data_IF_765281142174
#
_entry.id   IF_765281142174
#
_cell.length_a   1.000
_cell.length_b   1.000
_cell.length_c   1.000
_cell.angle_alpha   90.00
_cell.angle_beta   90.00
_cell.angle_gamma   90.00
#
_symmetry.space_group_name_H-M   'P 1'
#
loop_
_entity.id
_entity.type
_entity.pdbx_description
1 polymer ?
#
# COMPACT_ATOMS: atom_id res chain seq x y z
N UNK A 1 4.88 -8.48 -1.02
CA UNK A 1 5.09 -8.91 -1.47
C UNK A 1 5.04 -9.31 -3.00
N UNK A 2 5.90 -9.12 -3.76
CA UNK A 2 5.45 -8.88 -5.14
C UNK A 2 5.19 -10.47 -5.86
N UNK A 3 3.61 -10.41 -5.73
CA UNK A 3 3.13 -11.85 -5.69
C UNK A 3 2.82 -12.18 -6.87
N UNK A 4 3.14 -11.23 -8.15
CA UNK A 4 2.33 -11.54 -9.40
C UNK A 4 3.45 -11.46 -10.11
N UNK A 5 3.60 -11.83 -11.40
CA UNK A 5 4.43 -10.81 -12.66
C UNK A 5 4.32 -10.19 -12.88
N UNK A 6 2.77 -9.45 -12.93
CA UNK A 6 2.13 -8.01 -13.25
C UNK A 6 2.79 -6.89 -12.51
N UNK A 7 3.41 -7.05 -10.67
CA UNK A 7 4.04 -6.63 -10.53
C UNK A 7 5.62 -6.28 -10.41
N UNK A 8 6.10 -7.28 -11.17
CA UNK A 8 7.75 -6.81 -11.65
C UNK A 8 7.57 -5.77 -13.08
N UNK A 9 7.05 -5.90 -13.56
CA UNK A 9 6.52 -4.61 -14.60
C UNK A 9 6.44 -3.33 -13.76
N UNK A 10 5.73 -2.99 -13.12
CA UNK A 10 5.09 -1.96 -12.33
C UNK A 10 6.66 -1.67 -11.01
N UNK A 11 6.64 -2.38 -10.27
CA UNK A 11 8.24 -2.20 -9.53
C UNK A 11 9.28 -1.86 -10.78
N UNK A 12 9.43 -2.47 -11.62
CA UNK A 12 10.62 -1.61 -12.65
C UNK A 12 10.39 -0.68 -12.78
N UNK A 13 9.43 -0.24 -13.52
CA UNK A 13 8.52 1.36 -13.73
C UNK A 13 9.06 2.39 -12.73
N UNK A 14 8.43 1.96 -11.47
CA UNK A 14 8.46 2.63 -10.56
C UNK A 14 9.84 3.33 -9.57
N UNK A 15 10.70 2.67 -10.11
CA UNK A 15 12.41 2.70 -10.08
C UNK A 15 12.92 3.30 -11.54
N UNK A 16 12.67 3.86 -12.78
CA UNK A 16 12.60 4.29 -13.79
C UNK A 16 13.84 3.60 -14.20
N UNK A 17 13.82 1.85 -14.28
CA UNK A 17 14.67 0.88 -14.73
C UNK A 17 13.63 0.49 -15.88
N UNK A 18 14.64 0.16 -17.74
CA UNK A 18 14.68 -0.27 -17.99
C UNK A 18 14.41 -1.83 -18.21
N UNK A 19 13.58 -2.61 -19.23
CA UNK A 19 14.00 -3.72 -19.11
C UNK A 19 15.21 -4.78 -19.31
N UNK A 20 16.02 -3.77 -19.58
CA UNK A 20 17.19 -4.28 -19.77
C UNK A 20 18.44 -3.84 -18.56
N UNK A 21 18.17 -2.44 -17.91
CA UNK A 21 18.64 -2.58 -16.64
C UNK A 21 18.35 -3.55 -15.63
N UNK A 22 16.95 -4.27 -15.59
CA UNK A 22 16.35 -4.84 -14.50
C UNK A 22 17.32 -6.60 -15.13
N UNK A 23 17.27 -6.57 -16.53
CA UNK A 23 18.72 -7.78 -16.74
C UNK A 23 19.72 -7.52 -16.43
N UNK A 24 21.02 -6.44 -17.11
CA UNK A 24 22.16 -6.73 -15.81
C UNK A 24 21.82 -6.43 -14.35
N UNK A 25 20.85 -5.85 -13.87
CA UNK A 25 21.02 -6.16 -12.21
C UNK A 25 20.76 -7.75 -12.07
N UNK A 26 20.10 -8.40 -12.55
CA UNK A 26 19.81 -9.82 -12.29
C UNK A 26 20.25 -10.74 -12.37
N UNK A 27 21.48 -10.29 -13.84
CA UNK A 27 22.44 -11.36 -14.45
C UNK A 27 21.02 -12.58 -15.69
N UNK A 28 20.31 -12.00 -15.46
CA UNK A 28 19.22 -12.01 -16.77
C UNK A 28 18.89 -11.59 -18.34
N UNK A 29 18.73 -12.33 -19.15
CA UNK A 29 18.83 -11.83 -20.42
C UNK A 29 17.65 -10.54 -20.42
N UNK A 30 17.89 -9.63 -20.97
CA UNK A 30 16.51 -8.70 -21.35
C UNK A 30 14.92 -9.55 -22.07
N UNK A 31 15.38 -10.53 -22.94
CA UNK A 31 14.16 -11.27 -23.43
C UNK A 31 13.96 -12.11 -22.46
N UNK A 32 14.64 -12.72 -21.31
CA UNK A 32 13.77 -13.15 -20.53
C UNK A 32 12.80 -12.35 -19.23
N UNK A 33 13.48 -11.08 -19.22
CA UNK A 33 12.58 -10.04 -18.44
C UNK A 33 11.35 -9.83 -19.16
N UNK A 34 11.84 -9.53 -20.59
CA UNK A 34 10.46 -9.19 -21.34
C UNK A 34 9.19 -10.47 -21.03
N UNK A 35 10.16 -11.68 -21.05
CA UNK A 35 8.52 -13.07 -21.08
C UNK A 35 8.24 -13.13 -19.93
N UNK A 36 8.96 -12.66 -18.37
CA UNK A 36 8.79 -12.43 -17.53
C UNK A 36 7.15 -11.50 -17.35
N UNK A 37 7.76 -10.94 -17.27
CA UNK A 37 6.69 -9.19 -17.41
C UNK A 37 5.46 -9.35 -18.08
N UNK A 38 5.44 -10.58 -19.25
CA UNK A 38 3.92 -10.89 -20.25
C UNK A 38 3.59 -11.86 -19.84
N UNK A 39 3.58 -12.54 -18.62
CA UNK A 39 3.35 -13.62 -18.04
C UNK A 39 3.76 -15.02 -18.75
N UNK A 40 4.61 -15.09 -19.64
CA UNK A 40 4.65 -15.99 -20.78
C UNK A 40 5.80 -17.55 -20.41
N UNK A 41 6.28 -17.16 -19.06
CA UNK A 41 7.18 -17.49 -18.62
C UNK A 41 6.85 -17.71 -16.88
N UNK A 42 7.20 -19.17 -16.83
CA UNK A 42 7.14 -19.54 -14.68
C UNK A 42 8.06 -19.36 -14.39
N UNK A 43 8.34 -18.35 -13.29
CA UNK A 43 9.98 -17.91 -12.75
C UNK A 43 9.96 -19.06 -11.75
N UNK A 44 11.04 -19.37 -11.51
CA UNK A 44 11.83 -19.86 -10.39
C UNK A 44 11.29 -19.16 -8.82
N UNK A 45 11.06 -19.75 -7.66
CA UNK A 45 11.25 -19.35 -6.85
C UNK A 45 12.98 -18.38 -6.44
N UNK A 46 13.74 -18.99 -6.56
CA UNK A 46 15.19 -17.72 -6.93
C UNK A 46 15.37 -17.20 -7.92
N UNK A 47 14.68 -17.14 -8.83
CA UNK A 47 15.10 -16.16 -9.86
C UNK A 47 13.79 -14.91 -9.56
N UNK A 48 12.76 -15.14 -9.16
CA UNK A 48 11.83 -14.34 -9.01
C UNK A 48 12.52 -13.46 -7.36
N UNK A 49 13.01 -13.85 -6.65
CA UNK A 49 13.72 -12.99 -5.21
C UNK A 49 14.92 -12.43 -5.99
N UNK A 50 15.53 -12.91 -6.48
CA UNK A 50 16.93 -12.05 -7.31
C UNK A 50 16.32 -10.88 -8.69
N UNK A 51 14.88 -10.82 -8.80
CA UNK A 51 14.28 -9.46 -9.56
C UNK A 51 13.82 -8.52 -8.04
N UNK A 52 13.06 -9.34 -6.75
CA UNK A 52 12.86 -8.39 -5.99
C UNK A 52 13.74 -7.55 -5.52
N UNK A 53 14.85 -8.44 -5.29
CA UNK A 53 16.15 -7.50 -3.96
C UNK A 53 16.90 -6.30 -5.13
N UNK A 54 17.08 -6.82 -6.67
CA UNK A 54 17.36 -5.73 -7.31
C UNK A 54 16.26 -4.60 -7.13
N UNK A 55 15.01 -5.09 -7.56
CA UNK A 55 14.32 -4.10 -7.21
C UNK A 55 14.17 -2.95 -6.39
N UNK A 56 13.85 -3.66 -5.01
CA UNK A 56 14.31 -3.20 -3.89
C UNK A 56 15.43 -2.71 -3.45
N UNK A 57 17.02 -3.19 -3.53
CA UNK A 57 18.14 -2.44 -3.81
C UNK A 57 17.98 -0.66 -4.64
N UNK A 58 17.53 -1.11 -5.39
CA UNK A 58 17.50 0.46 -6.66
C UNK A 58 16.45 1.44 -5.60
N UNK A 59 14.98 0.92 -5.58
CA UNK A 59 14.08 1.44 -4.50
C UNK A 59 14.67 2.03 -3.40
N UNK A 60 15.69 1.49 -3.06
CA UNK A 60 16.50 2.54 -1.98
C UNK A 60 17.34 3.48 -1.94
N UNK A 61 18.50 3.18 -3.24
CA UNK A 61 19.20 3.76 -3.54
C UNK A 61 17.82 5.13 -3.97
N UNK A 62 17.13 5.51 -5.10
CA UNK A 62 16.38 6.48 -5.32
C UNK A 62 15.72 6.90 -4.17
N UNK A 63 14.54 6.31 -3.22
CA UNK A 63 14.09 6.38 -1.98
C UNK A 63 15.02 6.85 -1.04
N UNK A 64 16.05 7.31 -0.87
CA UNK A 64 17.06 7.96 0.03
C UNK A 64 16.53 7.83 1.30
N UNK A 65 16.24 6.16 1.90
CA UNK A 65 15.93 6.00 2.82
C UNK A 65 14.77 6.12 3.87
N UNK A 66 13.23 6.67 3.13
CA UNK A 66 12.49 6.89 3.83
C UNK A 66 11.83 5.87 4.48
N UNK A 67 11.19 5.64 5.69
CA UNK A 67 10.27 4.86 6.29
C UNK A 67 9.28 5.28 6.88
N UNK A 68 8.39 3.77 7.01
CA UNK A 68 6.86 4.32 7.24
C UNK A 68 6.68 5.34 8.42
N UNK A 69 7.69 5.35 9.00
CA UNK A 69 7.29 6.23 10.18
C UNK A 69 7.64 7.23 10.15
N UNK A 70 8.67 7.33 9.28
CA UNK A 70 8.93 9.39 8.70
C UNK A 70 7.58 9.61 7.64
N UNK A 71 6.78 8.71 7.03
CA UNK A 71 5.91 9.11 6.37
C UNK A 71 4.32 9.63 7.26
N UNK A 72 3.99 8.77 7.73
CA UNK A 72 2.74 8.14 8.48
C UNK A 72 2.12 9.33 9.15
N UNK A 73 0.37 9.35 8.76
CA UNK A 73 0.24 10.04 9.91
C UNK A 73 -0.40 9.44 11.47
N UNK A 74 0.01 10.27 12.06
CA UNK A 74 -0.31 10.04 13.59
C UNK A 74 -1.61 10.03 14.35
N UNK A 75 -2.37 10.74 13.59
CA UNK A 75 -3.68 10.79 13.84
C UNK A 75 -4.77 9.95 13.19
N UNK A 76 -4.55 8.73 13.81
CA UNK A 76 -5.62 7.47 12.90
C UNK A 76 -7.12 8.17 13.83
N UNK A 77 -7.55 8.36 12.57
CA UNK A 77 -9.48 8.30 12.34
C UNK A 77 -9.81 6.79 12.29
N UNK A 78 -10.00 5.59 13.67
CA UNK A 78 -10.93 4.92 13.68
C UNK A 78 -12.05 4.35 13.84
N UNK A 79 -12.90 3.12 13.85
CA UNK A 79 -14.04 3.18 14.60
C UNK A 79 -14.29 1.93 15.20
N UNK A 80 -15.25 1.22 15.91
CA UNK A 80 -15.98 0.29 15.93
C UNK A 80 -16.63 -0.43 15.01
N UNK A 81 -17.24 -1.87 15.28
CA UNK A 81 -17.76 -2.26 13.78
C UNK A 81 -19.30 -2.26 13.88
N UNK A 82 -19.61 -1.65 15.38
CA UNK A 82 -21.17 -1.42 15.73
C UNK A 82 -21.48 0.02 15.53
N UNK A 83 -20.58 0.85 15.15
CA UNK A 83 -20.57 2.00 15.29
C UNK A 83 -21.64 2.50 13.85
N UNK A 84 -22.32 3.54 13.95
CA UNK A 84 -23.33 3.88 12.67
C UNK A 84 -23.06 4.52 11.80
N UNK A 85 -23.22 3.97 10.04
CA UNK A 85 -22.78 4.53 9.09
C UNK A 85 -22.69 6.15 8.84
N UNK A 86 -23.73 6.52 9.69
CA UNK A 86 -23.31 8.42 9.49
C UNK A 86 -22.47 9.13 10.38
N UNK A 87 -21.84 8.17 10.91
CA UNK A 87 -20.78 8.60 11.89
C UNK A 87 -19.41 8.27 11.06
N UNK A 88 -19.16 7.62 9.73
CA UNK A 88 -18.31 7.14 9.27
C UNK A 88 -18.42 8.59 8.52
N UNK A 89 -19.87 8.35 7.41
CA UNK A 89 -19.60 9.84 6.57
C UNK A 89 -19.25 10.86 7.10
N UNK A 90 -19.42 11.27 8.69
CA UNK A 90 -18.81 12.69 9.03
C UNK A 90 -17.37 12.59 9.22
N UNK A 91 -16.94 11.43 9.98
CA UNK A 91 -15.89 11.30 10.02
C UNK A 91 -14.69 11.88 8.74
N UNK A 92 -15.33 10.89 7.57
CA UNK A 92 -14.40 10.87 6.39
C UNK A 92 -14.82 12.60 5.69
N UNK A 93 -16.18 13.23 5.96
CA UNK A 93 -15.95 14.94 5.72
C UNK A 93 -14.90 15.87 6.32
N UNK A 94 -15.41 15.26 7.55
CA UNK A 94 -14.27 16.49 9.14
C UNK A 94 -13.00 16.47 8.28
N UNK A 95 -12.37 15.28 8.27
CA UNK A 95 -11.06 14.91 8.03
C UNK A 95 -10.75 15.16 6.76
N UNK A 96 -11.49 14.93 5.50
CA UNK A 96 -10.70 14.97 4.73
C UNK A 96 -10.67 13.68 3.83
N UNK A 97 -10.68 12.57 4.49
CA UNK A 97 -10.48 11.13 4.26
C UNK A 97 -11.66 10.21 3.64
N UNK A 98 -11.04 9.07 2.70
CA UNK A 98 -11.88 8.16 2.11
C UNK A 98 -12.24 7.05 2.37
N UNK A 99 -11.00 6.49 3.29
CA UNK A 99 -11.05 5.50 4.03
C UNK A 99 -10.90 5.58 6.11
N UNK A 100 -11.54 4.81 6.40
CA UNK A 100 -11.58 3.92 8.04
C UNK A 100 -11.18 3.27 8.25
N UNK A 101 -10.22 2.37 9.14
CA UNK A 101 -9.74 1.43 9.57
C UNK A 101 -10.85 0.89 10.91
N UNK A 102 -11.45 -0.20 10.61
CA UNK A 102 -12.25 -0.74 11.83
C UNK A 102 -11.81 -1.90 12.58
N UNK A 103 -11.56 -0.96 14.00
CA UNK A 103 -11.26 -2.02 15.21
C UNK A 103 -12.29 -2.90 15.99
N UNK A 104 -11.95 -3.79 16.43
CA UNK A 104 -12.69 -4.82 17.70
C UNK A 104 -11.82 -4.83 18.59
N UNK A 105 -11.75 -4.22 19.45
CA UNK A 105 -10.85 -4.00 20.71
C UNK A 105 -9.06 -3.86 19.86
N UNK A 106 -8.17 -4.24 20.20
CA UNK A 106 -6.78 -3.73 19.70
C UNK A 106 -6.58 -4.78 18.13
N UNK A 107 -8.06 -5.36 17.97
CA UNK A 107 -8.14 -6.33 16.86
C UNK A 107 -7.86 -5.60 15.53
N UNK A 108 -7.42 -5.05 14.11
CA UNK A 108 -8.23 -4.45 13.29
C UNK A 108 -9.32 -5.91 12.53
N UNK A 109 -9.98 -5.20 11.79
CA UNK A 109 -11.24 -6.25 11.69
C UNK A 109 -11.47 -5.75 9.88
N UNK A 110 -11.13 -5.11 9.56
CA UNK A 110 -11.79 -4.42 8.03
C UNK A 110 -11.58 -2.87 7.93
N UNK A 111 -11.83 -2.40 6.95
CA UNK A 111 -12.20 -0.88 6.38
C UNK A 111 -13.32 -0.55 5.94
N UNK A 112 -13.48 0.92 6.48
CA UNK A 112 -14.38 1.25 5.31
C UNK A 112 -14.10 2.17 4.52
N UNK A 113 -14.26 2.34 3.39
CA UNK A 113 -14.23 3.51 2.18
C UNK A 113 -15.74 4.27 1.73
N UNK A 114 -15.46 5.31 1.20
CA UNK A 114 -16.52 6.00 0.62
C UNK A 114 -17.16 5.10 -0.64
N UNK A 115 -16.18 4.63 -1.20
CA UNK A 115 -16.85 3.58 -2.14
C UNK A 115 -17.39 2.87 -1.80
N UNK A 116 -17.06 1.96 -0.66
CA UNK A 116 -17.73 0.56 0.22
C UNK A 116 -19.10 1.29 0.59
N UNK A 117 -19.02 2.35 1.23
CA UNK A 117 -20.30 2.74 1.93
C UNK A 117 -21.73 3.78 0.69
N UNK A 118 -20.74 4.29 -0.70
CA UNK A 118 -21.78 4.45 -1.44
C UNK A 118 -22.93 3.35 -2.27
N UNK A 119 -21.75 2.11 -2.25
CA UNK A 119 -22.54 0.78 -3.07
C UNK A 119 -23.54 0.42 -2.00
N UNK A 120 -23.19 0.14 -0.98
CA UNK A 120 -23.96 0.21 0.17
C UNK A 120 -25.76 0.68 0.12
N UNK A 121 -25.25 2.08 0.18
CA UNK A 121 -26.78 2.72 0.42
C UNK A 121 -27.21 2.90 -0.71
N UNK A 122 -26.29 2.55 -1.90
CA UNK A 122 -27.46 3.02 -3.66
C UNK A 122 -28.11 1.62 -3.71
N UNK A 123 -27.66 0.29 -2.91
CA UNK A 123 -28.68 -0.66 -3.31
C UNK A 123 -29.46 -1.01 -2.32
N UNK A 124 -30.58 0.42 -1.94
CA UNK A 124 -31.75 0.61 -0.84
C UNK A 124 -31.68 -0.99 0.41
N UNK A 125 -30.51 -1.32 0.79
CA UNK A 125 -30.36 -2.21 2.14
C UNK A 125 -30.68 -0.99 3.34
N UNK A 126 -30.95 -1.42 4.10
CA UNK A 126 -31.59 -1.03 5.66
C UNK A 126 -29.53 -1.30 5.86
N UNK A 127 -28.49 -0.11 6.47
CA UNK A 127 -27.48 -0.44 6.52
C UNK A 127 -27.27 0.48 7.61
N UNK A 128 -27.21 0.43 9.02
CA UNK A 128 -27.63 1.17 10.09
C UNK A 128 -25.33 0.83 10.96
N UNK A 129 -25.02 -0.29 10.82
CA UNK A 129 -24.05 0.13 11.40
C UNK A 129 -22.17 -0.24 10.02
N UNK A 130 -21.20 0.06 10.46
CA UNK A 130 -20.18 -0.22 9.81
C UNK A 130 -19.53 -1.14 9.28
N UNK A 131 -19.60 -2.16 10.37
CA UNK A 131 -19.61 -3.48 10.01
C UNK A 131 -20.53 -4.42 8.80
N UNK A 132 -21.73 -3.68 8.11
CA UNK A 132 -22.33 -4.21 7.28
C UNK A 132 -21.71 -3.31 6.05
N UNK A 133 -20.74 -2.44 5.82
CA UNK A 133 -20.44 -2.08 4.84
C UNK A 133 -18.57 -1.61 4.55
N UNK A 134 -18.02 -2.40 5.70
CA UNK A 134 -16.83 -2.89 5.66
C UNK A 134 -16.25 -4.08 4.99
N UNK A 135 -15.11 -3.53 4.40
CA UNK A 135 -14.11 -4.53 3.53
C UNK A 135 -13.04 -5.02 4.09
N UNK A 136 -11.98 -6.00 2.96
CA UNK A 136 -11.05 -6.27 3.89
C UNK A 136 -9.89 -5.36 4.95
N UNK A 137 -9.65 -6.33 5.66
CA UNK A 137 -8.64 -5.57 6.15
C UNK A 137 -7.28 -4.77 5.48
N UNK A 138 -6.82 -3.90 6.33
CA UNK A 138 -5.45 -3.52 6.04
C UNK A 138 -3.90 -4.15 5.96
N UNK A 139 -3.41 -4.13 5.62
CA UNK A 139 -1.73 -4.46 5.47
C UNK A 139 -1.18 -3.75 6.74
N UNK A 140 -0.48 -4.35 7.37
CA UNK A 140 0.03 -3.72 8.75
C UNK A 140 1.40 -4.69 8.53
N UNK A 141 2.15 -3.06 8.87
CA UNK A 141 3.85 -3.00 8.66
C UNK A 141 4.30 -2.18 9.58
N UNK A 142 5.85 -2.85 9.69
CA UNK A 142 6.40 -1.86 11.21
C UNK A 142 6.99 -0.35 10.72
N UNK A 143 7.04 0.48 11.53
CA UNK A 143 7.24 1.73 10.59
C UNK A 143 8.61 1.96 10.54
N UNK A 144 9.37 1.00 10.76
CA UNK A 144 11.36 0.74 10.19
C UNK A 144 11.10 0.05 9.19
N UNK A 145 9.49 -0.03 8.19
CA UNK A 145 9.85 -0.45 6.87
C UNK A 145 10.26 0.69 5.98
N UNK A 146 11.08 0.52 4.99
CA UNK A 146 11.37 1.02 4.16
C UNK A 146 10.39 1.42 2.95
N UNK A 147 10.18 2.16 2.40
CA UNK A 147 9.49 2.89 1.47
C UNK A 147 10.17 2.36 0.12
N UNK A 148 9.65 0.92 -0.46
CA UNK A 148 9.94 0.52 -1.46
C UNK A 148 8.68 0.71 -2.45
N UNK A 149 9.44 -0.17 -3.70
CA UNK A 149 8.22 -0.58 -4.94
C UNK A 149 7.13 -1.35 -4.28
N UNK A 150 8.03 -2.56 -3.43
CA UNK A 150 6.64 -2.74 -2.97
C UNK A 150 6.11 -2.56 -2.01
N UNK A 151 5.75 -1.89 -1.25
CA UNK A 151 4.69 -0.30 -0.39
C UNK A 151 4.30 0.37 -1.32
N UNK A 152 4.73 0.73 -2.38
CA UNK A 152 4.66 1.37 -3.43
C UNK A 152 3.15 0.68 -4.19
N UNK A 153 3.09 -0.78 -4.59
CA UNK A 153 2.25 -1.50 -4.98
C UNK A 153 1.29 -2.05 -4.01
N UNK A 154 1.29 -1.96 -2.31
CA UNK A 154 0.41 -2.43 -2.07
C UNK A 154 -0.34 -1.07 -1.48
N UNK A 155 0.05 0.38 -1.50
CA UNK A 155 -0.94 1.44 -1.03
C UNK A 155 -1.86 1.61 -2.81
N UNK A 156 -0.97 1.20 -4.30
CA UNK A 156 -2.09 1.02 -4.81
C UNK A 156 -2.95 0.31 -4.83
N UNK A 157 -2.70 -0.91 -4.61
CA UNK A 157 -3.81 -2.24 -4.36
C UNK A 157 -5.21 -2.19 -3.17
N UNK A 158 -4.55 -0.99 -1.39
CA UNK A 158 -5.31 -1.47 -0.58
C UNK A 158 -5.57 0.09 -0.36
N UNK A 159 -5.15 1.42 -0.92
CA UNK A 159 -5.08 2.83 -0.47
C UNK A 159 -4.89 2.86 0.53
N UNK A 160 -3.83 1.64 1.42
CA UNK A 160 -3.42 2.53 2.83
C UNK A 160 -2.44 1.49 3.48
N UNK A 161 -1.76 1.96 4.02
CA UNK A 161 -0.99 0.34 5.13
C UNK A 161 -0.78 1.39 6.47
N UNK A 162 -1.81 -0.12 7.33
CA UNK A 162 -2.09 0.45 9.00
C UNK A 162 -0.25 0.60 9.34
N UNK A 163 0.31 1.28 10.14
CA UNK A 163 1.84 1.11 10.82
C UNK A 163 2.33 0.59 12.41
N UNK A 164 2.86 -0.41 12.26
CA UNK A 164 2.89 -0.62 13.61
C UNK A 164 4.34 -0.01 14.63
N UNK A 165 4.25 -0.28 15.32
CA UNK A 165 5.16 -0.11 16.80
C UNK A 165 5.07 -1.13 17.60
N UNK A 166 5.62 -1.97 18.10
CA UNK A 166 6.29 -2.85 19.40
C UNK A 166 4.50 -4.47 19.36
N UNK A 167 4.08 -3.91 17.73
CA UNK A 167 2.97 -4.88 17.59
C UNK A 167 1.24 -4.00 17.50
N UNK A 168 1.90 -2.58 18.40
CA UNK A 168 0.24 -1.75 18.35
C UNK A 168 0.64 -0.82 16.99
N UNK A 169 -0.61 -0.62 16.58
CA UNK A 169 -1.31 0.37 15.22
C UNK A 169 -0.87 2.07 15.91
N UNK A 170 0.40 2.11 15.17
CA UNK A 170 0.28 3.81 15.67
C UNK A 170 0.63 4.92 14.71
N UNK A 171 0.11 4.21 13.18
CA UNK A 171 -0.19 5.70 12.46
C UNK A 171 -0.74 4.86 10.98
N UNK A 172 -0.88 5.53 10.30
CA UNK A 172 -1.51 4.98 8.90
C UNK A 172 -0.75 6.02 7.34
N UNK A 173 -0.33 5.11 6.38
CA UNK A 173 0.12 5.38 5.45
C UNK A 173 -0.70 5.92 4.19
N UNK A 174 -1.16 6.66 3.72
CA UNK A 174 -1.48 6.56 2.03
C UNK A 174 -0.45 6.58 1.08
N UNK A 175 -0.96 6.56 -0.04
CA UNK A 175 -0.19 7.65 -1.72
C UNK A 175 0.13 8.44 -1.50
N UNK A 176 -0.88 9.37 -0.97
CA UNK A 176 -0.60 10.85 -0.43
C UNK A 176 0.27 11.19 0.51
N UNK A 177 1.01 10.75 1.74
CA UNK A 177 1.89 10.79 2.38
C UNK A 177 3.15 10.52 1.99
N UNK A 178 3.30 9.66 0.88
CA UNK A 178 4.59 9.06 0.28
C UNK A 178 5.00 10.67 -0.87
N UNK A 179 4.06 10.70 -1.33
CA UNK A 179 3.76 11.68 -2.42
C UNK A 179 4.42 12.90 -1.93
N UNK A 180 3.88 13.14 -0.85
CA UNK A 180 3.73 14.80 -0.17
C UNK A 180 5.56 15.01 0.59
N UNK A 181 5.94 13.86 1.23
CA UNK A 181 7.30 13.52 1.37
C UNK A 181 8.42 13.58 0.53
N UNK A 182 7.92 13.38 -0.90
CA UNK A 182 9.03 12.64 -1.95
C UNK A 182 8.55 14.16 -2.51
N UNK A 183 7.66 15.34 -2.63
CA UNK A 183 8.35 16.55 -3.22
C UNK A 183 8.91 17.55 -2.37
N UNK A 184 8.54 17.19 -1.07
CA UNK A 184 9.45 18.33 -0.13
C UNK A 184 10.46 18.13 -0.16
N UNK A 185 11.28 16.81 -0.41
CA UNK A 185 12.91 16.14 0.02
C UNK A 185 13.25 17.03 -1.71
N UNK A 186 12.84 16.91 -2.53
CA UNK A 186 13.30 17.31 -3.82
C UNK A 186 13.73 18.91 -3.93
N UNK A 187 13.00 20.01 -3.28
CA UNK A 187 13.38 21.25 -3.08
C UNK A 187 14.15 21.69 -2.19
N UNK A 188 14.62 20.58 -1.57
CA UNK A 188 15.77 21.17 -0.14
C UNK A 188 17.23 20.60 -0.87
N UNK A 189 17.41 20.10 -2.26
CA UNK A 189 18.80 19.85 -2.74
C UNK A 189 19.31 21.19 -3.64
#
# INVERSE_FOLDING_TARGET
MINTVKDIRRARKSVDWTQRDLADATGLSQSAIAKIEKGRYGVSHDTFLRIAEALEARGSELGQNLTLGEVMATDLVAMAPEEPIEKAVRLMDEHAISQIPIFDGPLHVGTVTSTGLMKVLTRGKEVHTVHMAMSRELPMLNESAPITPLITGLLEEFHAILVTRSGEVVGIVTSEDVLRMSVHRHHNV
#
